data_IF_692314647474
#
_entry.id   IF_692314647474
#
_cell.length_a   1.000
_cell.length_b   1.000
_cell.length_c   1.000
_cell.angle_alpha   90.00
_cell.angle_beta   90.00
_cell.angle_gamma   90.00
#
_symmetry.space_group_name_H-M   'P 1'
#
loop_
_entity.id
_entity.type
_entity.pdbx_description
1 polymer ?
#
# COMPACT_ATOMS: atom_id res chain seq x y z
N UNK A 1 -6.63 -0.26 10.96
CA UNK A 1 -6.54 1.09 10.68
C UNK A 1 -7.84 1.04 9.82
N UNK A 2 -9.23 2.10 9.86
CA UNK A 2 -9.56 1.92 8.80
C UNK A 2 -9.62 2.38 7.50
N UNK A 3 -9.19 1.56 6.42
CA UNK A 3 -8.37 2.23 4.70
C UNK A 3 -9.14 3.79 4.35
N UNK A 4 -8.31 4.38 3.41
CA UNK A 4 -9.03 5.62 3.15
C UNK A 4 -10.10 5.12 2.18
N UNK A 5 -10.98 6.31 2.31
CA UNK A 5 -12.06 5.37 0.86
C UNK A 5 -11.49 5.40 -0.57
N UNK A 6 -10.06 6.06 -1.00
CA UNK A 6 -9.63 5.51 -1.91
C UNK A 6 -8.86 4.33 -2.29
N UNK A 7 -8.65 3.74 -0.88
CA UNK A 7 -8.08 2.12 -1.12
C UNK A 7 -9.12 1.14 -0.53
N UNK A 8 -10.52 1.19 -0.53
CA UNK A 8 -11.42 0.81 0.21
C UNK A 8 -11.59 -0.54 -0.86
N UNK A 9 -11.06 -1.49 -0.10
CA UNK A 9 -11.27 -3.10 -0.83
C UNK A 9 -9.92 -3.54 -1.35
N UNK A 10 -8.85 -2.65 -0.91
CA UNK A 10 -7.73 -3.12 -0.86
C UNK A 10 -6.85 -3.58 0.00
N UNK A 11 -6.24 -4.39 0.34
CA UNK A 11 -5.51 -5.09 1.35
C UNK A 11 -3.77 -4.34 1.36
N UNK A 12 -3.55 -4.30 0.10
CA UNK A 12 -2.37 -3.99 -0.40
C UNK A 12 -2.16 -2.50 -1.03
N UNK A 13 -1.33 -1.78 -0.86
CA UNK A 13 -0.81 -0.66 -1.43
C UNK A 13 0.28 -0.20 -1.85
N UNK A 14 1.22 -0.03 -3.03
CA UNK A 14 2.42 0.32 -3.30
C UNK A 14 2.60 1.93 -3.14
N UNK A 15 3.91 2.31 -2.26
CA UNK A 15 4.47 3.48 -2.68
C UNK A 15 4.98 3.34 -4.24
N UNK A 16 5.08 4.18 -5.00
CA UNK A 16 5.40 4.67 -5.92
C UNK A 16 6.52 5.28 -6.13
N UNK A 17 6.87 5.89 -5.25
CA UNK A 17 8.44 7.03 -4.89
C UNK A 17 9.46 5.96 -4.25
N UNK A 18 9.38 4.74 -3.19
CA UNK A 18 10.19 4.36 -2.85
C UNK A 18 10.16 2.67 -3.43
N UNK A 19 8.98 2.04 -3.84
CA UNK A 19 8.69 0.74 -4.77
C UNK A 19 8.60 0.25 -3.10
N UNK A 20 7.69 0.30 -2.02
CA UNK A 20 7.29 -0.37 -1.38
C UNK A 20 6.09 -0.78 -1.10
N UNK A 21 5.51 -1.98 -0.93
CA UNK A 21 4.19 -2.15 -0.81
C UNK A 21 4.43 -2.41 1.09
N UNK A 22 2.76 -1.68 1.44
CA UNK A 22 1.95 -1.21 2.48
C UNK A 22 0.79 -2.32 2.79
N UNK A 23 1.12 -3.04 3.93
CA UNK A 23 -0.33 -3.81 4.00
C UNK A 23 -1.41 -3.44 4.93
N UNK A 24 -2.20 -2.89 4.50
CA UNK A 24 -3.40 -1.87 5.33
C UNK A 24 -4.01 -2.91 6.60
N UNK A 25 -4.18 -4.19 6.33
CA UNK A 25 -4.41 -5.15 7.55
C UNK A 25 -3.27 -4.62 8.82
N UNK A 26 -2.46 -5.18 8.66
CA UNK A 26 -0.87 -5.00 9.88
C UNK A 26 -0.46 -3.32 9.92
N UNK A 27 -0.64 -3.00 8.70
CA UNK A 27 0.20 -1.47 8.47
C UNK A 27 -0.03 -0.48 10.03
N UNK A 28 0.56 -0.19 10.76
CA UNK A 28 1.02 0.86 12.32
C UNK A 28 1.10 2.17 11.67
N UNK A 29 1.54 2.74 10.15
CA UNK A 29 2.17 3.95 9.93
C UNK A 29 0.71 4.51 8.93
N UNK A 30 0.04 4.68 9.19
CA UNK A 30 -1.39 5.38 8.81
C UNK A 30 -0.99 7.07 8.04
N UNK A 31 -0.12 7.88 9.11
CA UNK A 31 0.32 9.20 8.18
C UNK A 31 0.99 8.86 6.78
N UNK A 32 1.88 7.42 6.60
CA UNK A 32 2.60 7.27 5.46
C UNK A 32 1.57 6.66 4.12
N UNK A 33 0.53 6.45 4.90
CA UNK A 33 -0.72 5.80 3.53
C UNK A 33 -1.48 7.02 3.55
N UNK A 34 -1.65 7.90 4.56
CA UNK A 34 -2.66 9.18 4.25
C UNK A 34 -1.66 10.24 3.13
N UNK A 35 -0.43 10.22 3.10
CA UNK A 35 0.32 11.31 2.55
C UNK A 35 0.65 10.43 1.07
N UNK A 36 0.33 9.27 0.97
CA UNK A 36 0.59 8.10 -0.08
C UNK A 36 -1.05 8.38 -0.88
N UNK A 37 -1.99 8.86 -0.37
CA UNK A 37 -3.39 8.95 -0.64
C UNK A 37 -3.18 10.36 -1.24
N UNK A 38 -3.00 11.64 -0.41
CA UNK A 38 -2.90 12.90 -0.57
C UNK A 38 -1.82 13.23 -1.91
N UNK A 39 -0.42 12.42 -2.10
CA UNK A 39 0.04 12.84 -3.45
C UNK A 39 -0.58 12.13 -4.72
N UNK A 40 -1.51 11.47 -4.28
CA UNK A 40 -1.66 10.14 -5.34
C UNK A 40 -1.00 9.35 -6.26
N UNK A 41 -0.08 9.07 -5.39
CA UNK A 41 1.19 8.36 -5.40
C UNK A 41 1.33 7.12 -4.92
N UNK A 42 0.30 6.63 -4.88
CA UNK A 42 -0.05 4.69 -4.94
C UNK A 42 0.03 4.07 -6.25
N UNK A 43 -0.06 2.68 -6.15
CA UNK A 43 0.05 1.71 -6.91
C UNK A 43 -1.15 0.69 -5.96
N UNK A 44 -2.04 0.02 -6.23
CA UNK A 44 -3.25 -0.84 -5.99
C UNK A 44 -2.48 -2.23 -6.79
N UNK A 45 -2.65 -3.09 -6.32
CA UNK A 45 -2.97 -4.73 -6.35
C UNK A 45 -4.28 -5.60 -6.30
N UNK A 46 -4.64 -6.04 -7.59
CA UNK A 46 -5.25 -6.99 -6.96
C UNK A 46 -4.76 -8.74 -7.35
N UNK A 47 -5.61 -9.64 -7.24
CA UNK A 47 -6.55 -9.67 -6.17
C UNK A 47 -5.56 -9.42 -4.70
N UNK A 48 -6.13 -9.80 -3.77
CA UNK A 48 -5.65 -9.35 -2.43
C UNK A 48 -4.82 -10.26 -1.70
N UNK A 49 -3.63 -10.27 -2.60
CA UNK A 49 -2.74 -11.20 -2.73
C UNK A 49 -1.19 -10.65 -3.17
N UNK A 50 0.01 -10.43 -2.08
CA UNK A 50 1.21 -9.83 -2.12
C UNK A 50 2.03 -10.11 -3.07
N UNK A 51 1.31 -11.32 -4.28
CA UNK A 51 2.43 -11.78 -5.13
C UNK A 51 1.82 -11.06 -6.14
N UNK A 52 1.45 -10.04 -6.60
CA UNK A 52 1.08 -8.86 -7.94
C UNK A 52 2.19 -7.71 -7.38
N UNK A 53 2.29 -7.65 -6.03
CA UNK A 53 3.03 -6.31 -5.70
C UNK A 53 4.46 -6.82 -5.91
N UNK A 54 4.64 -8.16 -5.18
CA UNK A 54 6.04 -8.56 -5.49
C UNK A 54 6.44 -8.86 -7.22
N UNK A 55 5.64 -9.43 -8.06
CA UNK A 55 5.53 -9.12 -9.55
C UNK A 55 5.75 -7.79 -10.21
N UNK A 56 5.37 -7.11 -9.85
CA UNK A 56 5.85 -5.48 -10.14
C UNK A 56 7.13 -4.79 -9.36
N UNK A 57 7.90 -5.65 -9.03
CA UNK A 57 9.17 -5.21 -8.08
C UNK A 57 8.79 -4.55 -6.29
N UNK A 58 8.36 -4.62 -5.89
CA UNK A 58 7.70 -3.83 -4.86
C UNK A 58 8.07 -4.95 -3.62
N UNK A 59 8.73 -3.84 -3.14
CA UNK A 59 9.07 -4.77 -1.66
C UNK A 59 8.36 -4.44 -0.13
N UNK A 60 8.13 -5.64 0.62
CA UNK A 60 7.31 -5.03 1.55
C UNK A 60 7.90 -3.67 2.45
N UNK A 61 7.30 -3.00 2.98
CA UNK A 61 7.18 -2.22 4.16
C UNK A 61 7.77 -2.62 5.47
N UNK A 62 8.82 -2.17 5.77
CA UNK A 62 9.87 -2.46 7.25
C UNK A 62 8.56 -2.69 8.79
N UNK A 63 7.96 -2.01 8.11
CA UNK A 63 6.74 -1.73 9.68
C UNK A 63 5.26 -2.02 9.06
N UNK A 64 5.15 -2.88 8.23
CA UNK A 64 4.01 -4.24 7.66
C UNK A 64 4.38 -5.50 7.50
#
# INVERSE_FOLDING_TARGET
MEAPKELEGHRYVGDKRIQKVHDLESCTHEEAVKALCEAKAYATFGPDELREARNRGYKPAACC
#
